data_IF_371809020939
#
_entry.id   IF_371809020939
#
_cell.length_a   1.000
_cell.length_b   1.000
_cell.length_c   1.000
_cell.angle_alpha   90.00
_cell.angle_beta   90.00
_cell.angle_gamma   90.00
#
_symmetry.space_group_name_H-M   'P 1'
#
loop_
_entity.id
_entity.type
_entity.pdbx_description
1 polymer ?
#
# COMPACT_ATOMS: atom_id res chain seq x y z
N UNK A 1 -4.17 -34.65 10.41
CA UNK A 1 -3.70 -33.58 10.98
C UNK A 1 -3.15 -32.46 10.36
N UNK A 2 -2.43 -33.25 8.83
CA UNK A 2 -2.03 -32.22 7.72
C UNK A 2 -3.05 -31.18 6.99
N UNK A 3 -4.09 -30.93 7.16
CA UNK A 3 -4.92 -30.29 6.76
C UNK A 3 -5.50 -29.29 7.40
N UNK A 4 -5.93 -29.56 8.92
CA UNK A 4 -5.36 -28.75 10.21
C UNK A 4 -4.38 -27.75 9.91
N UNK A 5 -3.15 -27.84 10.02
CA UNK A 5 -2.35 -26.71 9.90
C UNK A 5 -1.81 -26.39 8.77
N UNK A 6 -2.18 -27.48 7.15
CA UNK A 6 -2.46 -26.45 5.95
C UNK A 6 -3.61 -25.11 6.61
N UNK A 7 -4.84 -25.01 6.73
CA UNK A 7 -5.36 -23.96 7.02
C UNK A 7 -5.19 -23.17 8.29
N UNK A 8 -4.34 -23.43 9.48
CA UNK A 8 -3.63 -22.21 10.38
C UNK A 8 -2.64 -21.80 9.31
N UNK A 9 -1.72 -22.42 8.50
CA UNK A 9 -1.05 -21.22 7.73
C UNK A 9 -1.25 -20.51 7.00
N UNK A 10 -2.76 -20.85 6.48
CA UNK A 10 -3.38 -20.08 5.32
C UNK A 10 -3.86 -18.43 6.20
N UNK A 11 -4.83 -19.10 7.10
CA UNK A 11 -5.09 -18.08 7.81
C UNK A 11 -4.09 -17.12 8.63
N UNK A 12 -2.89 -17.63 9.01
CA UNK A 12 -1.95 -16.81 9.36
C UNK A 12 -1.81 -16.20 8.17
N UNK A 13 -1.27 -16.53 7.08
CA UNK A 13 -0.68 -15.59 5.94
C UNK A 13 -1.77 -14.42 5.71
N UNK A 14 -3.38 -14.81 5.52
CA UNK A 14 -4.29 -14.31 5.32
C UNK A 14 -3.89 -12.76 6.50
N UNK A 15 -4.10 -13.18 7.54
CA UNK A 15 -3.73 -12.13 8.71
C UNK A 15 -2.92 -11.17 8.90
N UNK A 16 -1.24 -11.96 8.18
CA UNK A 16 0.01 -11.02 7.97
C UNK A 16 -0.46 -10.13 6.74
N UNK A 17 -0.72 -10.48 6.24
CA UNK A 17 -1.60 -9.71 4.52
C UNK A 17 -2.49 -8.67 5.33
N UNK A 18 -3.13 -8.92 5.90
CA UNK A 18 -3.92 -8.00 6.53
C UNK A 18 -3.16 -6.60 7.47
N UNK A 19 -2.23 -7.22 8.06
CA UNK A 19 -1.63 -6.41 9.17
C UNK A 19 -0.55 -5.59 8.15
N UNK A 20 -0.50 -5.78 7.07
CA UNK A 20 0.82 -5.27 6.46
C UNK A 20 -0.31 -4.16 5.39
N UNK A 21 -1.38 -4.33 4.71
CA UNK A 21 -2.33 -3.70 4.21
C UNK A 21 -2.57 -2.29 5.37
N UNK A 22 -3.25 -2.69 6.45
CA UNK A 22 -3.44 -1.77 7.23
C UNK A 22 -2.54 -0.80 7.67
N UNK A 23 -0.86 -1.25 8.04
CA UNK A 23 0.12 -0.21 7.80
C UNK A 23 0.15 0.48 6.83
N UNK A 24 -0.45 -0.08 5.46
CA UNK A 24 -0.10 1.42 4.51
C UNK A 24 -0.92 2.15 4.30
N UNK A 25 -2.21 2.02 4.79
CA UNK A 25 -3.50 2.76 4.99
C UNK A 25 -3.17 3.69 5.94
N UNK A 26 -2.51 3.44 7.25
CA UNK A 26 -1.92 4.30 8.12
C UNK A 26 -1.00 5.68 7.18
N UNK A 27 0.10 4.93 6.49
CA UNK A 27 1.42 5.74 5.81
C UNK A 27 0.43 6.93 4.67
N UNK A 28 -0.97 6.20 4.32
CA UNK A 28 -1.46 6.94 3.20
C UNK A 28 -2.22 8.33 4.27
N UNK A 29 -2.64 7.91 5.66
CA UNK A 29 -3.69 8.96 5.90
C UNK A 29 -2.51 9.86 6.31
N UNK A 30 -1.18 9.37 6.89
CA UNK A 30 -0.09 10.50 7.18
C UNK A 30 0.15 11.19 5.94
N UNK A 31 0.15 10.75 4.71
CA UNK A 31 0.40 11.48 3.38
C UNK A 31 -0.20 12.60 2.81
N UNK A 32 -1.39 12.29 3.50
CA UNK A 32 -3.15 12.78 3.26
C UNK A 32 -2.72 14.34 4.26
N UNK A 33 -2.58 14.05 5.32
CA UNK A 33 -2.61 15.06 6.28
C UNK A 33 -1.10 16.00 5.68
N UNK A 34 -0.14 15.39 5.32
CA UNK A 34 1.05 16.13 4.97
C UNK A 34 0.64 16.95 3.85
N UNK A 35 0.58 16.21 3.14
CA UNK A 35 -0.41 17.22 1.63
C UNK A 35 -1.54 18.18 2.30
N UNK A 36 -2.09 18.32 3.35
CA UNK A 36 -3.09 19.43 3.74
C UNK A 36 -2.19 19.94 4.71
N UNK A 37 -0.95 19.96 5.26
CA UNK A 37 -0.29 20.73 5.67
C UNK A 37 0.42 22.13 5.07
N UNK A 38 0.98 21.30 3.87
CA UNK A 38 1.58 22.31 3.15
C UNK A 38 0.33 23.25 2.17
N UNK A 39 -0.42 23.22 1.91
CA UNK A 39 -1.25 24.05 1.55
C UNK A 39 -1.41 25.66 2.60
N UNK A 40 -1.16 25.02 3.94
CA UNK A 40 -0.59 25.84 5.08
C UNK A 40 0.61 26.94 4.82
N UNK A 41 1.99 25.90 4.24
CA UNK A 41 3.26 26.62 4.55
C UNK A 41 3.93 26.48 3.18
N UNK A 42 3.49 26.21 2.00
CA UNK A 42 3.42 26.35 0.95
C UNK A 42 4.64 25.32 0.42
N UNK A 43 4.72 25.43 -0.97
CA UNK A 43 5.29 24.11 -2.13
C UNK A 43 6.92 23.22 -1.64
N UNK A 44 7.66 23.98 -1.19
CA UNK A 44 9.03 24.30 -0.85
C UNK A 44 9.32 22.85 0.40
N UNK A 45 8.21 22.30 1.29
CA UNK A 45 8.37 21.19 1.91
C UNK A 45 8.03 20.11 1.30
N UNK A 46 7.72 19.72 0.19
CA UNK A 46 7.47 19.02 -0.51
C UNK A 46 8.40 18.33 -1.61
N UNK A 47 9.35 19.07 -1.94
CA UNK A 47 10.51 19.04 -2.57
C UNK A 47 11.63 18.44 -2.32
N UNK A 48 11.81 18.33 -0.58
CA UNK A 48 13.05 17.85 0.04
C UNK A 48 12.75 16.01 0.61
N UNK A 49 10.99 15.76 -0.13
CA UNK A 49 10.67 14.07 0.70
C UNK A 49 11.25 13.36 0.16
N UNK A 50 11.92 11.91 0.35
CA UNK A 50 12.46 10.86 0.09
C UNK A 50 10.98 10.30 0.02
N UNK A 51 10.51 10.16 0.49
CA UNK A 51 9.11 9.63 0.39
C UNK A 51 8.47 9.08 -0.98
N UNK A 52 8.38 9.49 -2.30
CA UNK A 52 8.11 9.25 -3.41
C UNK A 52 8.57 8.09 -3.74
N UNK A 53 9.87 7.30 -3.48
CA UNK A 53 10.19 6.16 -3.81
C UNK A 53 10.04 5.27 -3.18
N UNK A 54 9.66 5.31 -1.61
CA UNK A 54 9.34 4.26 -0.92
C UNK A 54 7.65 3.86 -1.17
N UNK A 55 7.05 5.38 -1.18
CA UNK A 55 5.72 4.77 -1.70
C UNK A 55 5.22 4.06 -3.13
N UNK A 56 6.30 4.20 -3.36
CA UNK A 56 6.16 3.34 -4.88
C UNK A 56 6.63 1.88 -4.69
N UNK A 57 7.19 1.57 -4.03
CA UNK A 57 7.48 0.47 -3.66
C UNK A 57 6.42 -0.45 -3.05
N UNK A 58 5.93 0.11 -2.05
CA UNK A 58 4.51 0.17 -1.05
C UNK A 58 3.76 -0.13 -1.88
N UNK A 59 3.17 0.72 -2.95
CA UNK A 59 2.48 0.57 -3.90
C UNK A 59 2.56 -0.78 -4.90
N UNK A 60 3.29 -1.01 -5.41
CA UNK A 60 3.35 -2.59 -6.12
C UNK A 60 3.38 -3.80 -4.95
N UNK A 61 3.72 -3.47 -3.78
CA UNK A 61 3.79 -4.80 -3.15
C UNK A 61 1.99 -4.70 -2.49
N UNK A 62 1.52 -3.71 -2.45
CA UNK A 62 -0.22 -3.96 -2.09
C UNK A 62 -1.03 -4.65 -3.43
N UNK A 63 -0.65 -4.34 -4.79
CA UNK A 63 -1.19 -4.95 -5.78
C UNK A 63 -0.75 -6.07 -5.65
N UNK A 64 0.56 -6.64 -5.49
CA UNK A 64 0.70 -8.01 -5.25
C UNK A 64 0.02 -9.02 -3.72
N UNK A 65 -0.26 -8.17 -3.18
CA UNK A 65 -1.45 -8.64 -2.11
C UNK A 65 -2.63 -8.65 -2.25
N UNK A 66 -3.24 -8.07 -2.89
CA UNK A 66 -4.54 -8.03 -3.63
C UNK A 66 -4.80 -8.86 -4.66
N UNK A 67 -3.62 -9.21 -4.98
CA UNK A 67 -3.47 -10.45 -6.40
C UNK A 67 -3.74 -11.57 -6.11
N UNK A 68 -3.22 -11.66 -4.75
CA UNK A 68 -3.43 -13.22 -4.39
C UNK A 68 -4.68 -13.34 -3.69
N UNK A 69 -5.77 -12.39 -3.82
CA UNK A 69 -7.48 -12.84 -3.28
C UNK A 69 -8.36 -12.44 -4.15
N UNK A 70 -8.07 -11.42 -5.04
CA UNK A 70 -8.52 -11.16 -5.85
C UNK A 70 -8.06 -11.49 -7.69
N UNK A 71 -9.21 -12.23 -8.75
CA UNK A 71 -8.56 -12.07 -10.02
C UNK A 71 -8.89 -10.84 -10.95
N UNK A 72 -9.84 -10.01 -10.20
CA UNK A 72 -9.49 -8.65 -11.69
C UNK A 72 -9.24 -7.90 -10.78
N UNK A 73 -7.65 -7.45 -10.72
CA UNK A 73 -7.01 -6.54 -9.73
C UNK A 73 -6.77 -5.35 -11.09
N UNK A 74 -6.67 -5.27 -12.35
CA UNK A 74 -6.54 -4.83 -13.48
C UNK A 74 -6.55 -3.15 -13.56
N UNK A 75 -7.80 -2.91 -12.71
CA UNK A 75 -8.35 -1.73 -13.22
C UNK A 75 -7.30 -0.92 -11.80
N UNK A 76 -7.02 -1.21 -10.73
CA UNK A 76 -6.71 -1.01 -9.53
C UNK A 76 -5.21 -0.99 -9.41
N UNK A 77 -4.32 -1.70 -10.47
CA UNK A 77 -3.28 -1.74 -10.27
C UNK A 77 -3.09 -0.69 -11.47
N UNK A 78 -3.63 -0.45 -12.69
CA UNK A 78 -3.22 0.33 -13.56
C UNK A 78 -3.76 2.06 -12.71
N UNK A 79 -4.48 2.10 -12.40
CA UNK A 79 -4.99 3.27 -10.71
C UNK A 79 -3.65 3.20 -10.00
N UNK A 80 -3.13 2.80 -9.17
CA UNK A 80 -1.84 2.61 -8.38
C UNK A 80 -1.08 2.64 -8.82
N UNK A 81 -0.82 2.48 -9.92
CA UNK A 81 0.63 1.97 -10.72
C UNK A 81 0.78 2.92 -11.81
N UNK A 82 -0.40 3.52 -12.36
CA UNK A 82 0.39 4.83 -13.00
C UNK A 82 0.31 5.98 -12.54
N UNK A 83 0.27 6.03 -11.07
CA UNK A 83 0.90 7.45 -10.52
C UNK A 83 2.32 7.39 -10.70
N UNK A 84 3.07 6.32 -10.93
CA UNK A 84 4.46 6.39 -11.02
C UNK A 84 4.86 6.86 -12.22
N UNK A 85 4.21 7.11 -13.32
CA UNK A 85 4.78 8.03 -14.22
C UNK A 85 4.43 9.48 -14.07
N UNK A 86 5.52 10.32 -13.28
CA UNK A 86 4.90 11.86 -13.09
C UNK A 86 6.66 12.41 -13.49
#
# INVERSE_FOLDING_TARGET
>A
MSEKLALLKDIRNILSDLVYVNGIIATECIRITENTAVLRHGEEFLKNSSCIQEHNLLNERIVGIVKKYCDETTCLEKHVLKHLES
#
